data_IF_355718177527
#
_entry.id   IF_355718177527
#
_cell.length_a   1.000
_cell.length_b   1.000
_cell.length_c   1.000
_cell.angle_alpha   90.00
_cell.angle_beta   90.00
_cell.angle_gamma   90.00
#
_symmetry.space_group_name_H-M   'P 1'
#
loop_
_entity.id
_entity.type
_entity.pdbx_description
1 polymer ?
#
# COMPACT_ATOMS: atom_id res chain seq x y z
N UNK A 1 3.30 16.06 16.32
CA UNK A 1 2.52 14.30 16.92
C UNK A 1 2.87 14.08 14.57
N UNK A 2 3.76 13.14 14.37
CA UNK A 2 3.15 12.64 13.15
C UNK A 2 2.20 11.61 13.45
N UNK A 3 1.17 11.71 13.09
CA UNK A 3 0.22 10.50 13.27
C UNK A 3 0.69 9.84 11.70
N UNK A 4 0.88 8.67 12.07
CA UNK A 4 1.86 7.57 11.09
C UNK A 4 0.69 6.33 11.45
N UNK A 5 -0.25 5.49 10.65
CA UNK A 5 -0.67 4.60 10.99
C UNK A 5 -0.55 3.37 9.85
N UNK A 6 -0.19 2.41 10.02
CA UNK A 6 -0.11 0.95 8.85
C UNK A 6 -1.23 0.77 8.45
N UNK A 7 -1.69 0.97 7.21
CA UNK A 7 -2.30 0.47 6.01
C UNK A 7 -2.27 -0.62 5.05
N UNK A 8 -1.16 -1.10 4.86
CA UNK A 8 -0.95 -2.14 4.17
C UNK A 8 0.41 -2.83 4.45
N UNK A 9 0.62 -4.79 4.44
CA UNK A 9 1.56 -5.22 4.44
C UNK A 9 1.97 -5.90 3.00
N UNK A 10 2.91 -6.19 2.17
CA UNK A 10 3.54 -6.56 1.71
C UNK A 10 4.36 -7.96 1.53
N UNK A 11 3.94 -9.35 1.08
CA UNK A 11 5.10 -9.85 1.06
C UNK A 11 5.32 -10.71 -0.33
N UNK A 12 6.87 -11.19 -0.54
CA UNK A 12 6.47 -11.30 -2.03
C UNK A 12 7.63 -12.76 -2.17
N UNK A 13 7.26 -13.54 -3.07
CA UNK A 13 7.61 -14.86 -3.72
C UNK A 13 7.85 -14.38 -4.98
N UNK A 14 8.84 -15.05 -5.66
CA UNK A 14 9.81 -15.06 -7.05
C UNK A 14 9.17 -16.44 -7.73
N UNK A 15 8.42 -16.10 -8.60
CA UNK A 15 7.58 -16.98 -9.43
C UNK A 15 8.67 -17.68 -10.66
N UNK A 16 9.29 -16.22 -11.42
CA UNK A 16 10.47 -16.36 -12.23
C UNK A 16 10.91 -15.19 -12.30
N UNK A 17 11.89 -15.25 -13.31
CA UNK A 17 12.93 -13.75 -13.10
C UNK A 17 12.21 -12.67 -13.58
N UNK A 18 12.14 -11.20 -12.83
CA UNK A 18 11.61 -10.54 -12.77
C UNK A 18 9.88 -10.71 -12.92
N UNK A 19 9.16 -11.60 -11.88
CA UNK A 19 7.91 -12.03 -11.68
C UNK A 19 7.57 -12.76 -10.37
N UNK A 20 7.07 -12.20 -9.37
CA UNK A 20 6.54 -11.72 -8.34
C UNK A 20 5.53 -12.71 -7.98
N UNK A 21 4.69 -13.45 -7.24
CA UNK A 21 3.76 -13.08 -6.29
C UNK A 21 3.62 -12.60 -4.97
N UNK A 22 2.62 -11.88 -5.42
CA UNK A 22 2.74 -11.01 -3.98
C UNK A 22 1.60 -11.44 -2.68
N UNK A 23 1.66 -11.47 -2.08
CA UNK A 23 0.98 -11.34 -0.67
C UNK A 23 0.77 -10.04 -0.22
N UNK A 24 -0.84 -9.61 -0.17
CA UNK A 24 -1.39 -7.98 0.31
C UNK A 24 -1.85 -8.43 0.89
N UNK A 25 -2.15 -7.62 2.33
CA UNK A 25 -2.65 -7.38 3.55
C UNK A 25 -3.18 -6.27 3.51
N UNK A 26 -4.44 -5.77 3.38
CA UNK A 26 -4.73 -4.49 3.81
C UNK A 26 -6.25 -4.69 5.14
N UNK A 27 -6.28 -3.16 5.66
CA UNK A 27 -7.94 -2.96 6.31
C UNK A 27 -7.36 -3.72 7.62
N UNK A 28 -7.85 -4.59 8.50
CA UNK A 28 -8.05 -5.45 9.63
C UNK A 28 -6.52 -6.38 9.48
N UNK A 29 -5.68 -6.52 8.26
CA UNK A 29 -4.43 -7.55 8.04
C UNK A 29 -4.55 -8.84 8.01
N UNK A 30 -6.33 -9.29 8.02
CA UNK A 30 -6.17 -10.71 8.22
C UNK A 30 -6.53 -11.63 7.19
N UNK A 31 -7.59 -10.41 6.27
CA UNK A 31 -7.75 -11.27 4.87
C UNK A 31 -7.03 -10.71 4.09
N UNK A 32 -5.71 -12.00 3.22
CA UNK A 32 -4.68 -11.59 2.50
C UNK A 32 -5.32 -12.15 1.09
N UNK A 33 -5.08 -11.13 0.19
CA UNK A 33 -4.95 -10.85 -1.34
C UNK A 33 -3.89 -11.25 -1.93
N UNK A 34 -4.03 -12.13 -3.04
CA UNK A 34 -2.98 -12.63 -3.76
C UNK A 34 -2.85 -11.98 -5.17
N UNK A 35 -1.58 -11.81 -5.70
CA UNK A 35 -1.38 -10.85 -7.51
C UNK A 35 -0.14 -11.11 -7.25
N UNK A 36 -0.17 -11.31 -8.59
CA UNK A 36 1.41 -11.62 -9.30
C UNK A 36 1.72 -10.09 -10.08
N UNK A 37 3.09 -9.46 -10.13
CA UNK A 37 3.54 -8.60 -10.34
C UNK A 37 4.68 -9.13 -11.45
N UNK A 38 5.00 -7.67 -12.41
CA UNK A 38 6.56 -8.06 -13.25
C UNK A 38 7.32 -6.70 -13.14
N UNK A 39 8.39 -6.95 -12.70
CA UNK A 39 9.67 -5.98 -12.65
C UNK A 39 10.37 -6.26 -11.48
N UNK A 40 11.92 -5.45 -10.80
CA UNK A 40 12.56 -5.27 -9.85
C UNK A 40 11.75 -4.63 -8.39
N UNK A 41 10.89 -3.60 -9.03
CA UNK A 41 9.89 -3.37 -7.78
C UNK A 41 8.75 -3.32 -7.88
N UNK A 42 8.23 -2.99 -6.56
CA UNK A 42 6.94 -2.96 -6.29
C UNK A 42 6.55 -1.22 -6.43
N UNK A 43 5.08 -1.35 -6.36
CA UNK A 43 4.62 0.31 -6.07
C UNK A 43 3.24 0.31 -5.93
N UNK A 44 2.70 0.75 -4.68
CA UNK A 44 1.50 1.16 -4.38
C UNK A 44 1.03 2.40 -4.39
N UNK A 45 -0.26 2.81 -5.06
CA UNK A 45 -0.66 3.75 -5.23
C UNK A 45 -1.75 4.07 -4.74
N UNK A 46 -1.83 5.44 -3.73
CA UNK A 46 -2.92 6.18 -3.14
C UNK A 46 -3.60 7.63 -3.39
N UNK A 47 -4.84 7.67 -3.07
CA UNK A 47 -5.43 8.93 -3.27
C UNK A 47 -5.73 9.29 -1.97
N UNK A 48 -5.53 10.39 -1.57
CA UNK A 48 -5.34 11.21 -0.52
C UNK A 48 -6.67 12.58 -0.94
N UNK A 49 -7.71 12.48 0.39
CA UNK A 49 -8.06 13.59 0.63
C UNK A 49 -7.75 14.53 1.84
N UNK A 50 -7.72 15.84 1.46
CA UNK A 50 -7.21 17.06 2.95
C UNK A 50 -8.25 17.97 2.91
N UNK A 51 -8.96 17.87 4.55
CA UNK A 51 -10.03 18.58 4.87
C UNK A 51 -8.86 20.22 4.94
N UNK A 52 -10.29 20.97 4.70
CA UNK A 52 -9.62 22.68 5.62
C UNK A 52 -9.51 22.71 6.89
N UNK A 53 -8.93 23.40 7.37
CA UNK A 53 -7.99 23.61 9.36
C UNK A 53 -9.40 24.03 9.79
N UNK A 54 -10.21 25.14 9.02
CA UNK A 54 -11.78 25.13 10.18
C UNK A 54 -12.44 23.83 10.49
N UNK A 55 -12.57 22.86 9.48
CA UNK A 55 -13.54 21.62 9.21
C UNK A 55 -12.76 20.36 10.23
N UNK A 56 -11.74 21.32 11.23
CA UNK A 56 -10.71 20.31 12.16
C UNK A 56 -11.43 20.27 13.48
N UNK A 57 -12.40 20.66 13.36
CA UNK A 57 -13.34 20.37 15.43
C UNK A 57 -13.87 18.27 14.99
N UNK A 58 -13.24 18.03 15.31
CA UNK A 58 -13.87 16.37 15.57
C UNK A 58 -12.68 15.56 13.99
N UNK A 59 -11.65 15.26 14.61
CA UNK A 59 -11.41 14.02 14.66
C UNK A 59 -11.31 13.45 12.56
N UNK A 60 -10.82 14.07 11.75
CA UNK A 60 -10.75 14.10 10.38
C UNK A 60 -9.60 14.06 9.90
N UNK A 61 -9.15 12.92 10.62
CA UNK A 61 -7.82 12.40 10.01
C UNK A 61 -7.59 12.34 8.24
N UNK A 62 -6.46 12.37 7.52
CA UNK A 62 -6.58 12.29 6.10
C UNK A 62 -7.27 11.32 5.63
N UNK A 63 -8.23 11.25 4.73
CA UNK A 63 -9.25 9.90 3.87
C UNK A 63 -8.30 9.56 2.89
N UNK A 64 -7.66 8.56 3.02
CA UNK A 64 -6.98 7.55 1.98
C UNK A 64 -7.78 6.55 1.12
N UNK A 65 -7.80 6.14 0.04
CA UNK A 65 -8.21 4.94 -0.69
C UNK A 65 -6.63 4.47 -1.53
N UNK A 66 -6.18 3.23 -1.16
CA UNK A 66 -5.53 2.12 -2.24
C UNK A 66 -6.07 2.50 -3.49
N UNK A 67 -5.58 2.61 -4.26
CA UNK A 67 -6.09 2.57 -5.92
C UNK A 67 -5.33 1.16 -6.56
N UNK A 68 -3.75 1.23 -6.70
CA UNK A 68 -3.36 0.27 -7.74
C UNK A 68 -1.85 -0.60 -6.96
N UNK A 69 -1.38 -1.70 -7.03
CA UNK A 69 -0.39 -2.39 -6.90
C UNK A 69 -0.02 -2.25 -8.20
N UNK A 70 1.27 -2.28 -8.51
CA UNK A 70 2.25 -2.58 -9.70
C UNK A 70 3.65 -3.22 -9.53
N UNK A 71 4.01 -4.21 -10.84
CA UNK A 71 5.18 -4.21 -10.71
C UNK A 71 6.16 -2.88 -11.37
N UNK A 72 7.18 -2.70 -10.99
CA UNK A 72 8.04 -1.46 -11.70
C UNK A 72 9.70 -2.03 -12.41
N UNK A 73 10.14 -1.92 -13.65
CA UNK A 73 11.28 -1.79 -13.82
C UNK A 73 12.29 -0.93 -13.61
N UNK A 74 13.05 -1.21 -13.25
CA UNK A 74 14.15 -0.01 -12.57
C UNK A 74 14.95 0.03 -13.58
N UNK A 75 15.98 -0.25 -14.75
CA UNK A 75 16.14 0.11 -15.60
C UNK A 75 15.16 0.36 -16.95
N UNK A 76 15.36 1.64 -17.33
CA UNK A 76 14.00 2.69 -18.58
C UNK A 76 13.90 1.76 -19.91
N UNK A 77 14.88 1.12 -19.89
CA UNK A 77 14.20 0.19 -21.29
C UNK A 77 13.40 -0.55 -21.07
N UNK A 78 13.92 -1.42 -20.04
CA UNK A 78 12.76 -2.67 -19.31
C UNK A 78 11.44 -2.36 -19.02
N UNK A 79 11.53 -1.01 -18.39
CA UNK A 79 10.20 0.19 -18.08
C UNK A 79 9.45 0.07 -19.43
N UNK A 80 10.02 0.63 -20.49
CA UNK A 80 9.52 1.09 -21.44
C UNK A 80 9.00 -0.27 -22.67
N UNK A 81 9.60 -1.68 -23.02
CA UNK A 81 9.93 -2.54 -23.76
C UNK A 81 9.06 -3.77 -23.02
N UNK A 82 8.94 -4.13 -21.65
CA UNK A 82 8.88 -5.19 -21.42
C UNK A 82 7.51 -4.97 -20.46
N UNK A 83 6.69 -6.12 -20.77
CA UNK A 83 5.07 -5.77 -20.37
C UNK A 83 5.06 -6.38 -18.39
N UNK A 84 3.70 -5.23 -18.65
CA UNK A 84 3.50 -4.49 -17.15
C UNK A 84 2.44 -5.23 -16.66
N UNK A 85 2.26 -5.30 -15.09
CA UNK A 85 0.92 -5.89 -14.63
C UNK A 85 0.35 -4.97 -13.48
N UNK A 86 -0.51 -4.87 -13.62
CA UNK A 86 -1.23 -3.50 -12.45
C UNK A 86 -2.53 -3.83 -12.05
N UNK A 87 -2.74 -4.15 -10.77
CA UNK A 87 -3.98 -4.46 -9.99
C UNK A 87 -4.79 -3.31 -9.60
N UNK A 88 -6.29 -3.47 -9.91
CA UNK A 88 -6.87 -2.35 -8.82
C UNK A 88 -7.12 -3.22 -7.11
N UNK A 89 -6.64 -2.41 -5.89
CA UNK A 89 -6.79 -3.23 -5.21
C UNK A 89 -7.99 -2.35 -4.25
N UNK A 90 -8.26 -0.63 -4.37
CA UNK A 90 -8.94 -0.25 -3.57
C UNK A 90 -10.65 -0.67 -4.27
N UNK A 91 -11.68 -0.61 -3.84
CA UNK A 91 -13.26 -0.44 -4.14
C UNK A 91 -13.15 0.58 -4.85
N UNK A 92 -14.13 0.56 -6.52
CA UNK A 92 -14.51 1.90 -7.01
C UNK A 92 -15.77 2.21 -5.93
N UNK A 93 -14.95 3.75 -5.66
CA UNK A 93 -16.12 4.70 -4.95
C UNK A 93 -17.55 4.52 -5.52
N UNK A 94 -18.49 4.52 -4.22
CA UNK A 94 -19.86 4.92 -5.05
C UNK A 94 -20.38 6.05 -5.61
N UNK A 95 -19.23 6.90 -5.05
CA UNK A 95 -19.12 8.03 -5.32
C UNK A 95 -17.76 8.75 -5.75
N UNK A 96 -17.71 8.97 -7.37
CA UNK A 96 -16.32 10.05 -7.83
C UNK A 96 -16.49 11.40 -6.95
N UNK A 97 -15.66 11.45 -6.41
CA UNK A 97 -15.20 12.51 -5.61
C UNK A 97 -14.68 13.41 -6.59
N UNK A 98 -13.75 13.18 -7.35
CA UNK A 98 -13.64 13.68 -8.92
C UNK A 98 -14.34 14.30 -9.58
N UNK A 99 -15.76 13.82 -9.64
CA UNK A 99 -16.77 14.20 -10.02
C UNK A 99 -17.36 16.00 -9.58
N UNK A 100 -17.68 15.27 -8.33
CA UNK A 100 -18.01 16.41 -7.15
C UNK A 100 -16.95 17.73 -7.12
N UNK A 101 -15.85 17.21 -7.83
CA UNK A 101 -14.78 18.32 -6.94
C UNK A 101 -14.69 19.00 -8.62
N UNK A 102 -15.32 18.89 -9.81
CA UNK A 102 -15.28 19.39 -10.79
C UNK A 102 -16.41 20.83 -10.93
N UNK A 103 -16.25 21.59 -10.77
CA UNK A 103 -17.19 22.69 -11.25
C UNK A 103 -17.65 23.51 -10.10
N UNK A 104 -17.08 25.02 -9.90
CA UNK A 104 -17.46 26.14 -8.87
C UNK A 104 -17.71 25.91 -7.63
N UNK A 105 -17.87 24.72 -7.26
CA UNK A 105 -18.41 24.51 -5.51
C UNK A 105 -16.94 24.40 -4.45
N UNK A 106 -15.31 24.56 -5.00
CA UNK A 106 -14.79 24.67 -4.22
C UNK A 106 -14.49 25.37 -3.32
N UNK A 107 -15.45 26.64 -3.62
CA UNK A 107 -15.44 27.60 -2.88
C UNK A 107 -16.20 27.28 -1.26
N UNK A 108 -17.04 26.61 -1.43
CA UNK A 108 -17.81 26.29 -0.44
C UNK A 108 -17.74 24.32 0.05
N UNK A 109 -16.82 24.04 -0.40
CA UNK A 109 -16.24 22.65 -0.12
C UNK A 109 -15.04 22.69 1.28
N UNK A 110 -15.78 21.74 2.35
CA UNK A 110 -14.80 21.86 3.44
C UNK A 110 -13.43 21.21 2.99
N UNK A 111 -13.49 20.35 1.49
CA UNK A 111 -11.90 19.72 1.02
C UNK A 111 -10.66 21.06 0.90
N UNK A 112 -9.95 20.63 1.23
CA UNK A 112 -8.42 21.79 0.78
C UNK A 112 -8.16 21.11 -0.46
N UNK A 113 -7.95 19.60 -0.60
CA UNK A 113 -7.10 19.23 -1.92
C UNK A 113 -7.19 18.07 -1.99
N UNK A 114 -7.07 17.34 -3.47
CA UNK A 114 -7.41 15.77 -3.17
C UNK A 114 -5.98 15.46 -4.18
N UNK A 115 -5.10 14.64 -3.73
CA UNK A 115 -3.98 14.02 -4.34
C UNK A 115 -3.35 12.49 -4.14
N UNK A 116 -2.49 12.31 -5.08
CA UNK A 116 -2.26 11.33 -5.46
C UNK A 116 -0.94 10.63 -4.90
N UNK A 117 -0.94 9.39 -4.10
CA UNK A 117 0.37 9.73 -3.41
C UNK A 117 1.00 8.13 -3.74
N UNK A 118 2.10 7.58 -4.21
CA UNK A 118 2.72 6.24 -4.40
C UNK A 118 3.96 6.37 -3.62
N UNK A 119 4.63 5.07 -3.20
CA UNK A 119 5.44 4.40 -2.81
C UNK A 119 5.85 3.23 -3.66
N UNK A 120 7.21 3.27 -3.20
CA UNK A 120 8.18 1.81 -4.31
C UNK A 120 9.02 1.76 -3.58
N UNK A 121 9.31 0.30 -4.13
CA UNK A 121 11.02 -0.88 -3.28
C UNK A 121 11.36 -1.36 -4.36
N UNK A 122 12.51 -1.97 -4.43
CA UNK A 122 12.88 -3.21 -4.77
C UNK A 122 12.55 -4.15 -3.83
N UNK A 123 11.90 -5.68 -4.58
CA UNK A 123 11.25 -6.51 -4.34
C UNK A 123 12.50 -7.36 -3.89
N UNK A 124 12.61 -7.61 -2.28
CA UNK A 124 13.55 -8.44 -1.70
C UNK A 124 12.81 -9.57 -0.83
N UNK A 125 12.99 -10.93 -1.98
CA UNK A 125 11.49 -11.97 -0.81
C UNK A 125 11.64 -12.55 0.84
N UNK A 126 13.29 -12.20 1.43
CA UNK A 126 13.66 -12.12 2.75
C UNK A 126 12.39 -10.75 3.31
N UNK A 127 11.74 -10.02 3.01
CA UNK A 127 11.42 -9.23 3.73
C UNK A 127 10.06 -8.77 3.63
N UNK A 128 9.11 -8.13 4.34
CA UNK A 128 7.57 -8.12 4.73
C UNK A 128 7.90 -6.13 4.60
N UNK A 129 6.79 -5.97 3.66
CA UNK A 129 6.72 -4.28 3.29
C UNK A 129 5.45 -4.07 4.26
N UNK A 130 5.86 -3.15 5.05
CA UNK A 130 4.59 -2.18 5.59
C UNK A 130 4.69 -0.95 4.95
N UNK A 131 3.45 -0.28 4.38
CA UNK A 131 3.03 0.63 4.25
C UNK A 131 1.91 1.56 5.29
N UNK A 132 2.63 2.90 5.58
CA UNK A 132 1.86 3.95 6.36
C UNK A 132 1.38 5.10 5.54
N UNK A 133 0.42 5.13 6.34
CA UNK A 133 -0.40 7.11 5.75
C UNK A 133 -0.07 7.74 6.55
N UNK A 134 0.50 8.96 6.05
CA UNK A 134 0.90 9.77 7.21
C UNK A 134 -0.22 11.20 6.53
N UNK A 135 -0.31 12.45 7.30
CA UNK A 135 -0.87 13.16 6.46
C UNK A 135 -0.76 14.03 5.27
N UNK A 136 0.22 13.55 4.79
CA UNK A 136 0.77 14.20 3.27
C UNK A 136 1.50 13.00 2.35
N UNK A 137 1.37 11.84 2.41
CA UNK A 137 2.13 10.63 1.76
C UNK A 137 1.45 9.41 2.17
N UNK A 138 2.14 8.37 1.43
CA UNK A 138 2.46 6.96 1.96
C UNK A 138 4.05 6.96 2.35
N UNK A 139 4.28 5.75 3.57
CA UNK A 139 5.49 5.98 3.65
C UNK A 139 5.62 3.97 3.67
N UNK A 140 7.08 3.63 3.84
CA UNK A 140 7.51 1.89 3.51
C UNK A 140 8.28 2.24 4.96
N UNK A 141 8.36 0.97 5.41
CA UNK A 141 9.29 0.40 6.19
C UNK A 141 9.17 -0.83 5.90
N UNK A 142 10.47 -1.67 5.48
CA UNK A 142 10.83 -3.09 5.65
C UNK A 142 11.33 -3.85 6.91
N UNK A 143 10.77 -5.47 7.13
CA UNK A 143 11.27 -5.81 8.42
C UNK A 143 12.24 -7.23 7.41
N UNK A 144 12.91 -7.68 8.02
CA UNK A 144 13.19 -9.29 8.15
C UNK A 144 12.38 -10.31 8.14
N UNK A 145 11.86 -11.23 7.41
CA UNK A 145 10.96 -12.19 7.70
C UNK A 145 11.44 -12.95 8.77
N UNK A 146 11.22 -13.07 9.98
CA UNK A 146 11.78 -14.10 10.58
C UNK A 146 11.59 -15.23 9.95
N UNK A 147 12.20 -16.25 9.64
CA UNK A 147 12.54 -17.75 9.17
C UNK A 147 12.89 -18.78 10.05
N UNK A 148 11.38 -19.86 10.18
CA UNK A 148 12.09 -20.48 11.02
C UNK A 148 13.62 -21.36 11.38
N UNK A 149 13.62 -21.21 12.22
CA UNK A 149 15.05 -22.01 12.94
C UNK A 149 15.48 -23.12 14.17
N UNK A 150 16.09 -23.50 13.34
CA UNK A 150 16.50 -24.74 14.44
C UNK A 150 17.75 -23.66 15.48
N UNK A 151 16.94 -24.12 17.18
CA UNK A 151 17.53 -23.54 18.61
C UNK A 151 18.04 -24.82 18.98
N UNK A 152 18.98 -24.84 19.64
CA UNK A 152 18.99 -26.25 20.52
C UNK A 152 18.35 -27.37 20.09
N UNK A 153 18.10 -28.27 18.86
CA UNK A 153 17.39 -29.09 18.70
C UNK A 153 15.73 -29.01 18.86
N UNK A 154 15.35 -27.54 18.98
CA UNK A 154 14.22 -27.03 18.70
C UNK A 154 13.58 -26.31 17.60
N UNK A 155 12.52 -26.80 16.61
CA UNK A 155 11.91 -25.95 15.39
C UNK A 155 11.25 -24.87 15.82
N UNK A 156 12.33 -23.67 16.00
CA UNK A 156 11.38 -22.45 16.35
C UNK A 156 10.61 -21.56 15.46
N UNK A 157 9.43 -21.45 15.50
CA UNK A 157 8.65 -21.29 14.52
C UNK A 157 8.20 -19.89 15.06
N UNK A 158 8.82 -18.58 14.61
CA UNK A 158 7.74 -17.30 14.79
C UNK A 158 6.42 -17.15 14.97
N UNK A 159 5.18 -17.20 15.76
CA UNK A 159 4.50 -16.92 15.57
C UNK A 159 3.43 -15.67 15.76
N UNK A 160 3.42 -14.36 14.61
CA UNK A 160 3.07 -13.44 14.80
C UNK A 160 1.67 -13.55 15.12
N UNK A 161 0.47 -13.84 15.85
CA UNK A 161 -1.07 -13.48 15.75
C UNK A 161 -1.40 -11.97 15.58
N UNK A 162 -1.59 -11.76 14.64
CA UNK A 162 -2.34 -10.53 13.49
C UNK A 162 -3.62 -10.34 14.02
N UNK A 163 -4.41 -11.72 13.96
CA UNK A 163 -6.11 -11.99 14.00
C UNK A 163 -6.33 -12.83 15.02
N UNK A 164 -7.80 -11.99 15.76
CA UNK A 164 -8.43 -13.13 16.51
C UNK A 164 -8.95 -13.95 15.56
N UNK A 165 -9.02 -15.26 15.89
CA UNK A 165 -9.72 -16.31 15.77
C UNK A 165 -11.23 -15.77 16.17
N UNK A 166 -12.51 -15.38 15.82
CA UNK A 166 -13.70 -15.17 15.81
C UNK A 166 -14.40 -17.25 16.41
#
# INVERSE_FOLDING_TARGET
MTDEAPIARLRFVGVAPQQYAVELRTGNFCSPRYFEIKGDEWRLDARFIKWKPLANLVGFDAMYRLNRLSGRYSDIREANNLPHVAHQIGETPAIDLSEYLREGWLKWSPVDTSFGSSVYESIEPAYEYTVYRSQSALLVRKQLIKTVRYESGALVIPIEKLCKDD
#
